data_IF_692144856138
#
_entry.id   IF_692144856138
#
_cell.length_a   1.000
_cell.length_b   1.000
_cell.length_c   1.000
_cell.angle_alpha   90.00
_cell.angle_beta   90.00
_cell.angle_gamma   90.00
#
_symmetry.space_group_name_H-M   'P 1'
#
loop_
_entity.id
_entity.type
_entity.pdbx_description
1 polymer ?
#
# COMPACT_ATOMS: atom_id res chain seq x y z
N UNK A 1 -5.15 -4.61 35.82
CA UNK A 1 -6.19 -4.91 34.88
C UNK A 1 -6.27 -5.85 34.15
N UNK A 2 -7.46 -6.69 34.25
CA UNK A 2 -7.26 -8.25 33.64
C UNK A 2 -8.26 -7.90 32.65
N UNK A 3 -7.12 -8.90 31.70
CA UNK A 3 -7.28 -9.56 30.41
C UNK A 3 -8.64 -9.88 29.85
N UNK A 4 -9.33 -10.88 30.98
CA UNK A 4 -10.63 -10.98 30.48
C UNK A 4 -11.79 -9.28 30.72
N UNK A 5 -11.24 -8.70 30.67
CA UNK A 5 -11.77 -6.73 30.21
C UNK A 5 -12.17 -6.72 28.96
N UNK A 6 -10.80 -7.04 27.95
CA UNK A 6 -10.71 -6.63 26.93
C UNK A 6 -11.33 -7.55 25.79
N UNK A 7 -11.16 -9.00 26.18
CA UNK A 7 -11.87 -9.99 25.88
C UNK A 7 -13.42 -9.96 25.75
N UNK A 8 -14.49 -8.84 26.71
CA UNK A 8 -15.38 -8.61 27.18
C UNK A 8 -15.85 -7.63 26.23
N UNK A 9 -15.02 -6.94 25.63
CA UNK A 9 -15.29 -5.63 24.76
C UNK A 9 -15.96 -6.34 23.79
N UNK A 10 -17.14 -5.83 22.92
CA UNK A 10 -17.87 -6.41 21.81
C UNK A 10 -16.17 -6.42 20.29
N UNK A 11 -16.42 -7.83 20.08
CA UNK A 11 -15.62 -8.11 19.16
C UNK A 11 -14.19 -8.15 19.32
N UNK A 12 -14.08 -8.34 20.59
CA UNK A 12 -13.03 -8.46 21.30
C UNK A 12 -12.19 -10.30 20.95
N UNK A 13 -11.10 -10.27 21.70
CA UNK A 13 -10.68 -12.29 21.04
C UNK A 13 -9.31 -12.56 21.90
N UNK A 14 -9.63 -12.96 23.07
CA UNK A 14 -8.59 -13.62 24.06
C UNK A 14 -7.75 -14.78 23.95
N UNK A 15 -6.36 -14.85 23.23
CA UNK A 15 -5.49 -15.76 23.16
C UNK A 15 -4.88 -15.74 23.72
N UNK A 16 -4.90 -17.05 24.31
CA UNK A 16 -3.70 -17.58 25.69
C UNK A 16 -2.76 -19.05 24.92
N UNK A 17 -1.98 -19.13 25.85
CA UNK A 17 -1.46 -20.13 25.79
C UNK A 17 0.04 -20.16 24.48
N UNK A 18 0.33 -18.77 24.75
CA UNK A 18 1.24 -18.24 23.56
C UNK A 18 2.46 -18.43 24.30
N UNK A 19 3.61 -19.77 23.64
CA UNK A 19 4.89 -19.60 24.34
C UNK A 19 5.90 -19.35 23.05
N UNK A 20 5.52 -18.71 22.59
CA UNK A 20 6.57 -17.94 21.49
C UNK A 20 6.64 -16.45 21.44
N UNK A 21 7.64 -15.90 21.03
CA UNK A 21 7.73 -14.48 20.68
C UNK A 21 6.49 -13.61 19.88
N UNK A 22 6.18 -14.41 19.28
CA UNK A 22 5.30 -14.29 17.74
C UNK A 22 4.26 -15.22 17.63
N UNK A 23 3.02 -14.60 17.05
CA UNK A 23 1.55 -15.31 16.59
C UNK A 23 1.22 -14.74 15.61
N UNK A 24 0.65 -16.01 14.47
CA UNK A 24 -0.03 -14.90 13.36
C UNK A 24 -1.26 -14.86 13.90
N UNK A 25 -2.09 -14.21 13.74
CA UNK A 25 -3.81 -13.95 13.87
C UNK A 25 -4.11 -14.07 12.45
N UNK A 26 -5.22 -14.88 11.87
CA UNK A 26 -5.62 -15.09 10.91
C UNK A 26 -7.21 -14.45 10.74
N UNK A 27 -8.09 -14.63 9.76
CA UNK A 27 -9.85 -14.35 9.46
C UNK A 27 -9.94 -13.08 10.28
N UNK A 28 -9.17 -12.19 10.08
CA UNK A 28 -9.62 -10.96 10.65
C UNK A 28 -9.70 -10.25 8.98
N UNK A 29 -11.13 -9.39 8.75
CA UNK A 29 -11.61 -8.80 7.96
C UNK A 29 -10.94 -7.33 7.47
N UNK A 30 -10.99 -7.43 6.31
CA UNK A 30 -9.66 -6.58 5.53
C UNK A 30 -10.14 -5.17 5.51
N UNK A 31 -9.64 -3.79 5.80
CA UNK A 31 -10.64 -2.80 5.89
C UNK A 31 -10.93 -2.37 7.05
N UNK A 32 -10.19 -3.36 8.32
CA UNK A 32 -11.33 -3.46 9.09
C UNK A 32 -9.87 -2.56 10.48
N UNK A 33 -9.81 -1.72 11.19
CA UNK A 33 -8.57 -1.62 12.09
C UNK A 33 -9.11 -2.41 13.79
N UNK A 34 -7.77 -3.07 13.89
CA UNK A 34 -7.50 -4.20 14.80
C UNK A 34 -6.55 -3.73 16.16
N UNK A 35 -6.89 -3.67 17.23
CA UNK A 35 -5.80 -3.12 18.49
C UNK A 35 -5.30 -4.39 19.55
N UNK A 36 -4.29 -4.13 19.33
CA UNK A 36 -3.70 -5.21 20.16
C UNK A 36 -2.90 -5.03 21.55
N UNK A 37 -2.92 -6.07 22.65
CA UNK A 37 -2.49 -5.78 23.58
C UNK A 37 -1.63 -7.28 23.79
N UNK A 38 -0.72 -7.22 24.73
CA UNK A 38 0.09 -8.62 25.06
C UNK A 38 0.34 -8.53 26.98
N UNK A 39 -0.09 -9.48 27.12
CA UNK A 39 0.48 -9.66 28.43
C UNK A 39 1.26 -10.81 28.74
N UNK A 40 2.13 -11.47 29.77
CA UNK A 40 3.08 -12.70 30.03
C UNK A 40 1.76 -13.03 31.50
N UNK A 41 2.20 -14.70 31.20
CA UNK A 41 1.53 -15.04 32.69
C UNK A 41 2.89 -15.73 33.49
N UNK A 42 3.49 -15.95 34.52
CA UNK A 42 4.41 -16.49 35.08
C UNK A 42 3.44 -16.99 36.15
N UNK A 43 3.34 -18.43 36.50
CA UNK A 43 3.51 -19.34 37.85
C UNK A 43 1.59 -18.97 38.59
N UNK A 44 0.98 -18.65 37.20
CA UNK A 44 -0.28 -18.41 37.48
C UNK A 44 -0.68 -16.93 37.85
N UNK A 45 0.27 -16.17 37.60
CA UNK A 45 0.18 -14.70 38.01
C UNK A 45 0.47 -13.77 36.38
N UNK A 46 -0.39 -12.69 36.29
CA UNK A 46 -0.22 -11.99 34.89
C UNK A 46 0.83 -10.76 35.09
N UNK A 47 1.41 -10.41 34.25
CA UNK A 47 2.24 -9.23 34.09
C UNK A 47 1.54 -8.09 33.43
N UNK A 48 1.12 -6.53 33.93
CA UNK A 48 1.12 -5.71 33.25
C UNK A 48 0.70 -5.67 31.81
N UNK A 49 0.14 -4.69 31.36
CA UNK A 49 0.21 -4.82 29.81
C UNK A 49 1.26 -4.39 29.01
N UNK A 50 1.73 -4.61 27.94
CA UNK A 50 2.05 -4.01 26.97
C UNK A 50 1.46 -2.26 26.36
N UNK A 51 1.92 -1.75 25.63
CA UNK A 51 1.37 -0.76 24.89
C UNK A 51 0.76 -1.02 23.84
N UNK A 52 -0.13 -0.58 23.44
CA UNK A 52 -1.57 -0.63 22.51
C UNK A 52 -1.00 -0.63 21.05
N UNK A 53 -1.13 -1.80 20.37
CA UNK A 53 -0.69 -1.31 18.58
C UNK A 53 -2.08 -1.55 17.64
N UNK A 54 -1.68 -1.34 16.23
CA UNK A 54 -3.24 -1.17 15.76
C UNK A 54 -2.24 -1.80 14.23
N UNK A 55 -3.44 -2.73 13.77
CA UNK A 55 -3.39 -2.80 12.21
C UNK A 55 -4.15 -2.86 11.58
N UNK A 56 -4.39 -2.48 10.49
CA UNK A 56 -5.87 -2.87 9.74
C UNK A 56 -5.06 -3.76 8.03
N UNK A 57 -5.72 -5.31 8.17
CA UNK A 57 -5.11 -5.93 7.23
C UNK A 57 -5.79 -5.49 6.26
N UNK A 58 -4.96 -5.15 5.00
CA UNK A 58 -5.86 -4.92 3.60
C UNK A 58 -5.82 -5.80 2.96
N UNK A 59 -6.44 -5.79 2.02
CA UNK A 59 -6.52 -6.60 0.69
C UNK A 59 -5.67 -6.49 0.12
N UNK A 60 -4.28 -7.51 -0.27
CA UNK A 60 -3.44 -7.02 -1.33
C UNK A 60 -3.85 -6.21 -2.23
N UNK A 61 -4.25 -4.73 -2.49
CA UNK A 61 -4.37 -3.87 -3.44
C UNK A 61 -3.37 -4.08 -3.96
N UNK A 62 -3.08 -4.35 -4.86
CA UNK A 62 -1.40 -4.78 -5.87
C UNK A 62 -1.75 -3.29 -7.74
N UNK A 63 -0.68 -3.08 -7.40
CA UNK A 63 -0.61 -2.12 -8.42
C UNK A 63 -1.05 -3.05 -9.40
N UNK A 64 -1.63 -2.80 -10.85
CA UNK A 64 -1.78 -3.01 -11.94
C UNK A 64 -0.59 -2.77 -12.79
N UNK A 65 -0.17 -3.61 -14.10
CA UNK A 65 0.99 -3.52 -14.76
C UNK A 65 1.39 -2.32 -15.52
N UNK A 66 0.61 -1.12 -15.53
CA UNK A 66 0.61 -0.03 -16.18
C UNK A 66 0.16 -0.26 -17.88
N UNK A 67 0.26 -1.34 -18.09
CA UNK A 67 0.11 -1.80 -19.69
C UNK A 67 -1.57 -1.51 -20.32
N UNK A 68 -1.47 -0.46 -21.07
CA UNK A 68 -2.71 0.52 -21.49
C UNK A 68 -3.40 -0.34 -23.20
N UNK A 69 -2.42 -1.66 -23.29
CA UNK A 69 -2.55 -2.04 -24.97
C UNK A 69 -2.77 -3.26 -24.93
N UNK A 70 -3.36 -4.04 -25.98
CA UNK A 70 -3.74 -5.20 -25.60
C UNK A 70 -2.88 -6.17 -27.05
N UNK A 71 -2.60 -7.12 -26.57
CA UNK A 71 -2.38 -8.17 -28.14
C UNK A 71 -3.06 -8.45 -28.58
N UNK A 72 -3.23 -8.37 -29.83
CA UNK A 72 -4.13 -8.82 -31.30
C UNK A 72 -3.29 -9.79 -32.01
N UNK A 73 -4.23 -10.21 -32.45
CA UNK A 73 -4.29 -11.68 -33.05
C UNK A 73 -4.61 -11.60 -34.46
N UNK A 74 -3.27 -12.17 -35.15
CA UNK A 74 -2.60 -13.10 -35.03
C UNK A 74 -1.21 -12.49 -34.43
N UNK A 75 -0.86 -11.29 -34.71
CA UNK A 75 0.44 -10.30 -34.41
C UNK A 75 -0.10 -9.07 -33.99
N UNK A 76 0.62 -8.32 -32.96
CA UNK A 76 1.04 -6.70 -33.26
C UNK A 76 0.12 -6.46 -31.93
N UNK A 77 0.19 -4.89 -31.55
CA UNK A 77 -0.70 -4.55 -30.54
C UNK A 77 -2.29 -3.76 -30.90
N UNK A 78 -2.71 -3.87 -30.12
CA UNK A 78 -4.40 -3.02 -30.04
C UNK A 78 -4.31 -1.58 -29.21
N UNK A 79 -3.78 -0.99 -29.50
CA UNK A 79 -3.60 0.65 -28.85
C UNK A 79 -5.08 1.08 -28.23
N UNK A 80 -6.32 0.42 -28.93
CA UNK A 80 -7.46 1.14 -28.62
C UNK A 80 -7.95 0.32 -27.14
N UNK A 81 -7.33 -0.91 -27.08
CA UNK A 81 -8.17 -1.91 -26.14
C UNK A 81 -9.40 -2.22 -26.36
N UNK A 82 -9.89 -2.52 -27.75
CA UNK A 82 -11.38 -3.15 -27.41
C UNK A 82 -11.38 -4.04 -28.46
N UNK A 83 -12.35 -5.10 -28.66
CA UNK A 83 -12.72 -6.15 -29.13
C UNK A 83 -12.58 -7.18 -28.02
N UNK A 84 -13.50 -8.68 -28.58
CA UNK A 84 -13.86 -9.66 -27.39
C UNK A 84 -13.26 -10.16 -27.31
N UNK A 85 -11.65 -10.34 -27.56
CA UNK A 85 -10.35 -11.37 -27.03
C UNK A 85 -9.45 -10.20 -26.31
N UNK A 86 -9.67 -8.71 -26.40
CA UNK A 86 -9.10 -7.57 -25.33
C UNK A 86 -9.79 -7.25 -24.25
N UNK A 87 -11.31 -7.75 -24.65
CA UNK A 87 -11.82 -7.50 -23.07
C UNK A 87 -11.40 -8.38 -21.78
N UNK A 88 -11.08 -9.17 -22.15
CA UNK A 88 -10.19 -10.18 -20.94
C UNK A 88 -8.64 -9.95 -20.39
N UNK A 89 -8.58 -8.88 -21.49
CA UNK A 89 -6.77 -8.77 -21.42
C UNK A 89 -6.48 -7.67 -20.49
N UNK A 90 -5.44 -7.60 -19.72
CA UNK A 90 -5.15 -6.33 -18.72
C UNK A 90 -5.90 -5.02 -18.95
N UNK A 91 -5.18 -4.39 -20.04
CA UNK A 91 -5.62 -3.48 -20.16
C UNK A 91 -7.28 -2.84 -20.57
N UNK A 92 -8.09 -3.93 -20.41
CA UNK A 92 -9.56 -4.05 -20.04
C UNK A 92 -9.82 -3.57 -18.57
N UNK A 93 -9.10 -4.03 -17.93
CA UNK A 93 -9.27 -4.46 -16.66
C UNK A 93 -8.69 -3.51 -15.53
N UNK A 94 -8.93 -3.70 -14.19
CA UNK A 94 -7.85 -3.30 -13.34
C UNK A 94 -7.97 -1.64 -12.78
N UNK A 95 -7.00 -1.24 -12.54
CA UNK A 95 -6.96 0.20 -12.39
C UNK A 95 -6.21 1.11 -13.85
N UNK A 96 -5.82 0.37 -14.78
CA UNK A 96 -5.24 0.42 -16.26
C UNK A 96 -6.20 1.31 -17.13
N UNK A 97 -7.48 -0.06 -17.18
CA UNK A 97 -8.58 -0.30 -17.62
C UNK A 97 -9.45 2.03 -17.20
N UNK A 98 -9.43 1.67 -16.23
CA UNK A 98 -10.12 2.90 -15.68
C UNK A 98 -9.52 4.29 -15.88
N UNK A 99 -8.04 4.12 -15.57
CA UNK A 99 -7.62 5.29 -16.30
C UNK A 99 -7.49 5.43 -17.67
N UNK A 100 -7.61 4.61 -18.48
CA UNK A 100 -8.00 4.46 -20.07
C UNK A 100 -9.20 5.15 -20.11
N UNK A 101 -10.34 4.93 -19.03
CA UNK A 101 -11.73 5.01 -19.87
C UNK A 101 -11.84 6.45 -18.91
N UNK A 102 -10.72 6.90 -18.14
CA UNK A 102 -10.50 8.54 -17.78
C UNK A 102 -11.73 8.45 -16.45
N UNK A 103 -11.93 7.28 -15.62
CA UNK A 103 -12.84 6.88 -14.52
C UNK A 103 -12.12 6.99 -13.18
N UNK A 104 -10.85 6.45 -13.30
CA UNK A 104 -10.11 6.54 -12.11
C UNK A 104 -9.50 7.75 -11.62
N UNK A 105 -10.23 7.84 -10.43
CA UNK A 105 -9.76 9.17 -9.78
C UNK A 105 -8.16 8.58 -9.09
N UNK A 106 -7.22 9.79 -9.07
CA UNK A 106 -6.20 9.94 -8.31
C UNK A 106 -5.97 10.54 -7.34
N UNK A 107 -5.41 9.84 -6.54
CA UNK A 107 -4.57 11.04 -5.15
C UNK A 107 -3.23 12.30 -5.81
N UNK A 108 -2.62 11.75 -6.72
CA UNK A 108 -1.25 12.01 -7.16
C UNK A 108 -1.25 11.99 -8.25
N UNK A 109 0.51 11.85 -9.12
CA UNK A 109 1.04 11.39 -10.30
C UNK A 109 1.09 9.85 -10.76
N UNK A 110 1.28 9.67 -11.90
CA UNK A 110 1.48 8.32 -12.39
C UNK A 110 1.06 8.13 -13.53
N UNK A 111 1.20 6.95 -14.46
CA UNK A 111 1.03 6.67 -15.80
C UNK A 111 0.01 5.79 -15.52
N UNK A 112 -1.50 5.73 -16.37
CA UNK A 112 -2.02 4.53 -16.34
C UNK A 112 -2.83 4.34 -14.87
N UNK A 113 -3.18 3.11 -14.61
CA UNK A 113 -3.08 2.80 -12.90
C UNK A 113 -2.15 3.25 -11.89
N UNK A 114 -0.90 3.75 -12.09
CA UNK A 114 -0.11 3.99 -10.73
C UNK A 114 -0.37 5.34 -9.96
N UNK A 115 -0.84 5.45 -9.02
CA UNK A 115 -0.62 6.87 -8.64
C UNK A 115 0.08 6.78 -7.08
N UNK A 116 1.31 7.76 -7.07
CA UNK A 116 2.05 8.00 -5.91
C UNK A 116 2.43 9.23 -5.61
N UNK A 117 2.74 10.04 -4.50
CA UNK A 117 2.82 11.28 -3.90
C UNK A 117 4.66 11.03 -3.47
N UNK A 118 5.01 11.84 -3.89
CA UNK A 118 6.88 12.28 -3.70
C UNK A 118 7.31 12.96 -2.05
N UNK A 119 7.53 11.81 -2.01
CA UNK A 119 8.03 12.61 0.06
C UNK A 119 9.67 12.79 -0.38
N UNK A 120 9.93 13.98 0.50
CA UNK A 120 11.44 14.40 1.17
C UNK A 120 11.80 13.31 1.93
N UNK A 121 13.33 14.37 2.35
CA UNK A 121 14.19 13.06 3.44
C UNK A 121 13.20 12.94 5.00
N UNK A 122 12.16 13.42 5.07
CA UNK A 122 11.75 13.38 6.61
C UNK A 122 10.54 12.68 6.19
N UNK A 123 10.17 12.21 5.66
CA UNK A 123 8.66 10.85 4.72
C UNK A 123 7.57 12.21 4.77
N UNK A 124 8.08 14.28 4.76
CA UNK A 124 7.00 14.60 4.43
C UNK A 124 6.50 15.16 3.01
N UNK A 125 5.44 15.15 2.45
CA UNK A 125 4.83 15.40 1.20
C UNK A 125 5.80 16.49 0.44
N UNK A 126 6.33 16.31 -0.85
CA UNK A 126 6.54 17.98 -1.26
C UNK A 126 5.75 18.62 -1.97
N UNK A 127 6.27 19.85 -1.73
CA UNK A 127 5.25 20.81 -2.30
C UNK A 127 5.23 20.94 -3.85
N UNK A 128 5.97 20.23 -4.65
CA UNK A 128 5.49 20.08 -6.02
C UNK A 128 5.71 18.46 -5.93
N UNK A 129 4.97 17.93 -6.72
CA UNK A 129 5.00 16.83 -7.23
C UNK A 129 4.94 16.44 -8.70
N UNK A 130 4.65 17.12 -9.54
CA UNK A 130 5.24 17.33 -11.18
C UNK A 130 6.79 17.45 -11.88
N UNK A 131 7.27 17.84 -10.80
CA UNK A 131 8.88 18.02 -11.68
C UNK A 131 9.64 16.84 -11.71
N UNK A 132 10.10 17.02 -12.50
CA UNK A 132 11.25 15.58 -13.10
C UNK A 132 12.81 15.79 -11.98
N UNK A 133 13.12 14.49 -12.17
CA UNK A 133 14.39 13.96 -11.37
C UNK A 133 15.16 14.93 -12.33
N UNK A 134 15.88 15.81 -11.48
CA UNK A 134 17.25 16.28 -12.17
C UNK A 134 18.40 15.38 -11.43
N UNK A 135 19.42 14.86 -12.56
CA UNK A 135 20.69 13.85 -12.20
C UNK A 135 21.41 14.39 -13.29
N UNK A 136 22.61 14.25 -13.36
CA UNK A 136 23.96 14.08 -14.42
C UNK A 136 24.66 13.39 -14.41
N UNK A 137 25.86 13.12 -14.93
CA UNK A 137 26.37 11.82 -14.99
C UNK A 137 27.56 11.80 -13.67
N UNK A 138 27.24 12.99 -12.76
CA UNK A 138 28.25 12.95 -11.37
C UNK A 138 27.21 12.48 -10.41
N UNK A 139 25.94 12.68 -11.09
CA UNK A 139 25.05 11.96 -10.07
C UNK A 139 23.58 12.49 -9.65
N UNK A 140 23.03 13.10 -7.98
CA UNK A 140 21.92 13.92 -7.94
C UNK A 140 21.79 15.22 -7.98
N UNK A 141 21.52 15.96 -8.66
CA UNK A 141 21.50 17.61 -8.77
C UNK A 141 20.56 18.38 -8.87
N UNK A 142 19.19 17.76 -8.47
CA UNK A 142 17.84 18.29 -7.94
C UNK A 142 17.99 18.76 -6.62
N UNK A 143 16.77 18.85 -6.36
CA UNK A 143 16.78 19.39 -4.57
C UNK A 143 15.03 19.35 -4.27
N UNK A 144 14.51 18.72 -2.95
CA UNK A 144 13.42 18.80 -3.07
C UNK A 144 12.78 19.75 -2.70
N UNK A 145 13.25 21.39 -2.13
CA UNK A 145 12.63 22.05 -2.31
C UNK A 145 11.95 22.45 -3.78
N UNK A 146 12.53 22.26 -4.75
CA UNK A 146 12.47 22.31 -6.28
C UNK A 146 10.87 21.19 -6.82
N UNK A 147 11.25 20.48 -5.97
CA UNK A 147 10.25 18.73 -6.30
C UNK A 147 10.98 17.96 -7.10
N UNK A 148 12.69 18.48 -7.76
CA UNK A 148 13.28 17.59 -8.56
C UNK A 148 14.34 16.77 -8.15
N UNK A 149 14.27 16.35 -6.41
CA UNK A 149 14.54 15.03 -6.28
C UNK A 149 13.11 14.56 -5.05
N UNK A 150 13.42 13.84 -4.73
CA UNK A 150 12.70 13.38 -3.53
C UNK A 150 13.40 12.12 -2.92
N UNK A 151 13.29 12.06 -1.96
CA UNK A 151 13.98 10.28 -0.79
C UNK A 151 13.01 9.39 -1.03
N UNK A 152 11.50 9.57 -1.35
CA UNK A 152 10.42 8.29 -1.38
C UNK A 152 10.00 9.14 -2.15
N UNK A 153 8.86 7.45 -2.40
CA UNK A 153 7.79 7.54 -3.06
C UNK A 153 6.70 6.60 -2.36
N UNK A 154 5.50 7.57 -2.00
CA UNK A 154 4.32 6.48 -1.27
C UNK A 154 3.70 6.24 -2.91
N UNK A 155 3.57 4.99 -2.99
CA UNK A 155 1.98 4.59 -3.89
C UNK A 155 0.61 5.16 -2.98
N UNK A 156 0.08 5.87 -3.44
CA UNK A 156 -1.40 5.47 -2.73
C UNK A 156 -2.71 5.04 -2.62
N UNK A 157 -2.08 3.50 -3.86
CA UNK A 157 -3.16 2.43 -4.01
C UNK A 157 -3.00 1.48 -3.00
N UNK A 158 -1.94 0.93 -2.42
CA UNK A 158 -1.32 0.02 -1.96
C UNK A 158 -0.54 0.54 -0.61
N UNK A 159 -0.55 1.66 -0.36
CA UNK A 159 0.06 2.60 0.72
C UNK A 159 1.75 2.41 1.14
N UNK A 160 2.11 1.31 0.34
CA UNK A 160 3.56 1.10 0.57
C UNK A 160 5.08 2.33 -0.13
N UNK A 161 5.22 2.61 0.74
CA UNK A 161 6.79 3.57 0.66
C UNK A 161 7.96 3.05 0.47
N UNK A 162 8.90 3.22 -0.90
CA UNK A 162 9.76 3.11 -1.20
C UNK A 162 10.85 4.20 -1.59
N UNK A 163 12.03 4.41 -1.01
CA UNK A 163 13.30 4.94 -0.69
C UNK A 163 14.02 5.08 -1.82
N UNK A 164 14.74 5.77 -2.17
CA UNK A 164 15.91 6.06 -3.03
C UNK A 164 16.88 5.95 -2.15
N UNK A 165 18.08 4.96 -2.36
CA UNK A 165 19.13 4.93 -1.83
C UNK A 165 20.12 5.51 -2.50
#
# INVERSE_FOLDING_TARGET
SDLSNYASLNGGSLLQNITSNSKFITNLTNGTKYYFVVTTTKDAVESDKSNEVTATPLIGVLNDTGITQGGNYESGNNDTCTGEKIAAQDCSHGRDGKAVAGTLAKVGGGMAGFDFTKLGSTGNVLSIQNATWEADDTGDTGTESAGTKWSCVKDNHTGLVWEVK
#
